data_IF_462176026465
#
_entry.id   IF_462176026465
#
_cell.length_a   1.000
_cell.length_b   1.000
_cell.length_c   1.000
_cell.angle_alpha   90.00
_cell.angle_beta   90.00
_cell.angle_gamma   90.00
#
_symmetry.space_group_name_H-M   'P 1'
#
loop_
_entity.id
_entity.type
_entity.pdbx_description
1 polymer ?
#
# COMPACT_ATOMS: atom_id res chain seq x y z
N UNK A 1 3.38 -30.51 15.68
CA UNK A 1 4.73 -29.23 15.62
C UNK A 1 4.99 -28.70 17.46
N UNK A 2 6.01 -27.81 17.51
CA UNK A 2 5.94 -26.87 18.78
C UNK A 2 5.52 -25.56 18.01
N UNK A 3 5.33 -24.77 19.25
CA UNK A 3 4.68 -23.34 18.86
C UNK A 3 5.51 -22.76 20.08
N UNK A 4 6.48 -21.85 19.80
CA UNK A 4 6.49 -20.87 20.69
C UNK A 4 5.53 -19.42 21.11
N UNK A 5 5.60 -19.10 21.94
CA UNK A 5 4.75 -17.78 22.09
C UNK A 5 4.98 -17.30 23.61
N UNK A 6 5.90 -16.02 22.66
CA UNK A 6 6.25 -14.55 23.99
C UNK A 6 5.29 -14.10 24.69
N UNK A 7 5.44 -14.46 25.59
CA UNK A 7 4.18 -12.90 26.99
C UNK A 7 5.00 -12.18 27.21
N UNK A 8 4.27 -11.24 26.84
CA UNK A 8 4.88 -9.70 26.78
C UNK A 8 3.76 -8.82 27.72
N UNK A 9 3.92 -8.35 28.32
CA UNK A 9 2.99 -6.83 28.81
C UNK A 9 3.35 -5.87 27.60
N UNK A 10 1.75 -5.45 27.50
CA UNK A 10 1.46 -4.89 26.40
C UNK A 10 1.94 -3.83 25.87
N UNK A 11 2.68 -2.95 26.72
CA UNK A 11 3.43 -1.65 26.45
C UNK A 11 4.52 -1.93 25.93
N UNK A 12 5.25 -3.26 26.79
CA UNK A 12 6.67 -3.42 26.48
C UNK A 12 6.45 -3.90 24.84
N UNK A 13 5.56 -4.28 24.44
CA UNK A 13 5.46 -4.93 23.29
C UNK A 13 5.09 -4.28 21.96
N UNK A 14 4.27 -2.80 22.69
CA UNK A 14 4.29 -1.51 21.58
C UNK A 14 5.87 -1.34 21.28
N UNK A 15 6.83 -0.88 22.73
CA UNK A 15 8.17 -0.87 22.63
C UNK A 15 9.17 -1.82 21.42
N UNK A 16 8.59 -2.60 21.06
CA UNK A 16 9.37 -3.75 20.19
C UNK A 16 8.70 -3.18 18.64
N UNK A 17 7.36 -2.84 18.78
CA UNK A 17 6.74 -2.82 17.33
C UNK A 17 7.19 -1.46 16.69
N UNK A 18 6.96 -0.55 17.46
CA UNK A 18 7.13 0.67 16.48
C UNK A 18 8.82 0.92 15.86
N UNK A 19 9.61 0.58 16.62
CA UNK A 19 11.01 0.41 16.20
C UNK A 19 11.60 -0.72 14.95
N UNK A 20 10.42 -1.60 14.85
CA UNK A 20 10.44 -2.94 14.29
C UNK A 20 9.93 -2.08 12.99
N UNK A 21 8.77 -1.27 12.80
CA UNK A 21 7.89 -1.33 12.06
C UNK A 21 8.41 0.64 10.74
N UNK A 22 8.68 1.54 11.36
CA UNK A 22 9.00 2.24 11.51
C UNK A 22 10.54 3.05 11.74
N UNK A 23 11.36 3.72 11.56
CA UNK A 23 12.95 3.54 11.51
C UNK A 23 13.01 4.59 12.65
N UNK A 24 13.68 4.40 13.83
CA UNK A 24 13.90 4.58 15.07
C UNK A 24 14.41 6.05 14.93
N UNK A 25 14.95 6.80 13.95
CA UNK A 25 15.14 8.34 13.79
C UNK A 25 14.15 8.86 13.20
N UNK A 26 13.16 8.48 13.13
CA UNK A 26 12.08 9.48 12.12
C UNK A 26 11.86 10.77 13.53
N UNK A 27 10.99 11.74 13.55
CA UNK A 27 10.69 12.66 14.28
C UNK A 27 9.47 12.26 15.37
N UNK A 28 10.10 12.83 16.69
CA UNK A 28 9.29 12.18 17.57
C UNK A 28 7.79 12.45 17.57
N UNK A 29 6.81 13.15 17.13
CA UNK A 29 5.79 13.57 16.35
C UNK A 29 5.06 12.17 15.95
N UNK A 30 6.02 11.79 14.76
CA UNK A 30 5.70 10.52 13.89
C UNK A 30 5.66 9.36 14.96
N UNK A 31 6.64 9.51 15.10
CA UNK A 31 6.46 8.18 16.52
C UNK A 31 5.52 7.70 17.36
N UNK A 32 4.99 8.76 17.99
CA UNK A 32 3.92 9.10 19.10
C UNK A 32 2.50 8.89 18.01
N UNK A 33 2.23 9.50 17.14
CA UNK A 33 1.17 9.06 16.43
C UNK A 33 1.12 8.17 16.00
N UNK A 34 2.18 7.40 15.27
CA UNK A 34 2.39 5.93 15.35
C UNK A 34 2.08 4.66 16.45
N UNK A 35 2.81 5.54 17.06
CA UNK A 35 2.40 4.41 18.60
C UNK A 35 0.78 3.88 19.09
N UNK A 36 -0.21 5.58 18.76
CA UNK A 36 -1.15 4.97 18.93
C UNK A 36 -1.62 4.01 17.93
N UNK A 37 -1.58 4.48 16.87
CA UNK A 37 -1.88 3.46 15.77
C UNK A 37 -1.56 1.73 15.81
N UNK A 38 -0.34 1.89 16.16
CA UNK A 38 0.50 0.22 16.80
C UNK A 38 -0.61 0.05 17.77
N UNK A 39 -1.03 0.61 18.72
CA UNK A 39 -1.44 0.12 19.80
C UNK A 39 -2.71 0.02 19.75
N UNK A 40 -3.69 0.80 19.00
CA UNK A 40 -5.10 0.52 18.67
C UNK A 40 -4.99 -0.59 17.78
N UNK A 41 -4.55 -1.29 16.70
CA UNK A 41 -4.17 -1.68 15.84
C UNK A 41 -4.13 -3.66 16.37
N UNK A 42 -2.95 -3.27 17.63
CA UNK A 42 -2.83 -4.47 18.44
C UNK A 42 -4.13 -5.13 19.73
N UNK A 43 -4.26 -3.90 19.64
CA UNK A 43 -6.00 -4.02 20.86
C UNK A 43 -6.84 -4.53 20.47
N UNK A 44 -7.35 -4.56 18.78
CA UNK A 44 -7.79 -4.68 18.21
C UNK A 44 -7.87 -6.34 18.13
N UNK A 45 -6.39 -6.89 17.56
CA UNK A 45 -6.33 -8.17 17.36
C UNK A 45 -6.45 -9.29 18.62
N UNK A 46 -6.03 -8.28 20.14
CA UNK A 46 -6.47 -8.97 21.33
C UNK A 46 -8.14 -9.32 21.39
N UNK A 47 -8.82 -8.23 21.07
CA UNK A 47 -10.20 -8.28 21.61
C UNK A 47 -10.93 -9.27 20.30
N UNK A 48 -10.51 -8.77 19.59
CA UNK A 48 -11.54 -9.74 18.72
C UNK A 48 -10.51 -11.32 18.03
N UNK A 49 -9.79 -11.54 19.18
CA UNK A 49 -9.66 -13.51 18.87
C UNK A 49 -9.16 -13.70 17.76
N UNK A 50 -8.32 -12.85 16.57
CA UNK A 50 -8.28 -13.26 15.57
C UNK A 50 -7.24 -14.64 15.67
N UNK A 51 -6.74 -15.00 16.42
CA UNK A 51 -5.32 -15.91 16.37
C UNK A 51 -5.88 -17.22 17.78
N UNK A 52 -7.21 -17.14 18.04
CA UNK A 52 -7.80 -18.05 19.73
C UNK A 52 -7.09 -19.34 18.89
N UNK A 53 -7.32 -19.95 18.16
CA UNK A 53 -7.23 -21.28 17.23
C UNK A 53 -5.67 -21.75 17.65
N UNK A 54 -5.06 -21.00 17.25
CA UNK A 54 -3.94 -21.21 17.10
C UNK A 54 -3.08 -20.74 18.65
N UNK A 55 -3.83 -20.43 19.55
CA UNK A 55 -2.97 -20.19 21.07
C UNK A 55 -2.43 -18.46 21.11
N UNK A 56 -2.37 -17.77 20.56
CA UNK A 56 -1.68 -16.67 20.71
C UNK A 56 -2.70 -15.37 20.15
N UNK A 57 -2.19 -14.12 20.24
CA UNK A 57 -3.14 -12.85 20.13
C UNK A 57 -2.39 -12.40 18.83
N UNK A 58 -1.22 -12.40 18.39
CA UNK A 58 -0.68 -11.69 17.03
C UNK A 58 0.66 -12.51 16.69
N UNK A 59 1.02 -12.26 15.24
CA UNK A 59 1.95 -12.90 14.83
C UNK A 59 3.22 -12.43 14.45
N UNK A 60 4.72 -12.39 14.56
CA UNK A 60 5.46 -11.24 14.59
C UNK A 60 5.37 -11.20 12.86
N UNK A 61 5.01 -11.28 11.73
CA UNK A 61 5.28 -10.59 10.25
C UNK A 61 3.90 -10.35 9.85
N UNK A 62 4.28 -9.73 8.27
CA UNK A 62 3.58 -8.92 7.59
C UNK A 62 1.99 -9.38 7.76
N UNK A 63 1.52 -10.09 8.46
CA UNK A 63 -0.13 -10.84 8.21
C UNK A 63 -0.43 -9.85 9.61
N UNK A 64 0.29 -9.64 10.84
CA UNK A 64 -0.22 -9.06 11.76
C UNK A 64 0.89 -7.57 12.18
N UNK A 65 1.69 -7.97 12.68
CA UNK A 65 2.92 -6.60 12.46
C UNK A 65 4.36 -7.19 13.22
N UNK A 66 5.17 -6.22 12.31
CA UNK A 66 6.53 -6.99 12.59
C UNK A 66 6.97 -7.05 14.08
N UNK A 67 7.70 -7.82 14.30
CA UNK A 67 8.16 -7.56 16.02
C UNK A 67 9.70 -8.74 15.89
N UNK A 68 10.91 -7.57 16.33
CA UNK A 68 11.81 -8.30 16.29
C UNK A 68 12.51 -8.10 17.92
N UNK A 69 11.27 -8.02 18.72
CA UNK A 69 11.88 -7.78 20.18
C UNK A 69 12.56 -6.22 20.69
N UNK A 70 13.54 -5.77 21.35
CA UNK A 70 13.85 -4.91 21.89
C UNK A 70 15.04 -4.39 20.82
N UNK A 71 15.92 -4.99 19.63
CA UNK A 71 16.90 -4.68 19.33
C UNK A 71 16.88 -3.42 18.50
N UNK A 72 15.83 -2.87 18.20
CA UNK A 72 15.67 -1.49 17.55
C UNK A 72 15.36 -0.73 18.47
N UNK A 73 15.17 -1.01 19.59
CA UNK A 73 14.40 0.01 20.26
C UNK A 73 15.53 0.78 21.48
N UNK A 74 14.99 2.17 21.02
CA UNK A 74 16.27 3.88 21.71
C UNK A 74 15.09 4.61 22.57
N UNK A 75 15.98 5.51 24.06
CA UNK A 75 15.56 6.11 24.44
C UNK A 75 14.19 7.08 23.26
N UNK A 76 14.23 7.19 22.61
CA UNK A 76 12.94 7.94 21.16
C UNK A 76 12.13 7.35 21.54
N UNK A 77 12.16 6.28 20.71
CA UNK A 77 10.67 5.53 20.88
C UNK A 77 10.51 4.52 21.62
N UNK A 78 10.95 3.99 22.90
CA UNK A 78 10.49 4.05 24.42
C UNK A 78 9.45 5.54 24.93
N UNK A 79 10.36 6.30 25.10
CA UNK A 79 9.72 8.04 25.24
C UNK A 79 8.33 8.09 23.88
N UNK A 80 8.59 8.07 22.95
CA UNK A 80 7.01 8.37 22.07
C UNK A 80 6.16 7.27 23.18
N UNK A 81 6.58 5.68 23.01
CA UNK A 81 5.49 4.66 23.73
C UNK A 81 4.80 5.62 24.66
N UNK A 82 5.86 5.29 26.27
CA UNK A 82 5.39 6.32 27.17
C UNK A 82 4.26 7.74 27.21
N UNK A 83 4.55 8.25 26.47
CA UNK A 83 3.99 9.74 26.48
C UNK A 83 2.58 9.24 25.79
N UNK A 84 2.47 8.43 24.59
CA UNK A 84 0.79 8.02 24.84
C UNK A 84 0.55 6.91 25.14
N UNK A 85 0.89 6.67 26.19
CA UNK A 85 0.99 5.52 27.01
C UNK A 85 -0.97 4.95 27.26
N UNK A 86 -1.53 4.21 27.02
CA UNK A 86 -2.90 3.67 27.00
C UNK A 86 -3.73 4.91 25.68
N UNK A 87 -3.19 5.48 24.71
CA UNK A 87 -3.93 6.09 23.98
C UNK A 87 -4.42 5.42 22.93
N UNK A 88 -5.15 5.00 22.35
CA UNK A 88 -5.69 4.47 20.91
C UNK A 88 -6.96 5.40 20.56
N UNK A 89 -7.14 4.59 19.36
CA UNK A 89 -8.24 5.81 17.96
C UNK A 89 -9.08 5.23 18.54
N UNK A 90 -10.77 5.90 18.64
CA UNK A 90 -11.81 5.20 18.47
C UNK A 90 -12.91 6.15 17.51
N UNK A 91 -13.90 5.51 17.07
CA UNK A 91 -14.60 5.91 16.03
C UNK A 91 -16.09 5.84 16.24
N UNK A 92 -16.79 6.51 16.59
CA UNK A 92 -18.49 6.25 16.63
C UNK A 92 -18.12 5.03 18.65
N UNK A 93 -17.57 5.34 19.20
CA UNK A 93 -16.97 4.80 20.49
C UNK A 93 -17.05 3.56 20.41
N UNK A 94 -16.08 3.57 18.75
CA UNK A 94 -15.79 1.53 18.29
C UNK A 94 -14.17 1.97 18.69
N UNK A 95 -13.31 0.92 18.99
CA UNK A 95 -11.80 0.67 19.05
C UNK A 95 -12.00 0.78 17.32
N UNK A 96 -10.63 1.37 16.77
CA UNK A 96 -10.62 1.33 15.32
C UNK A 96 -9.61 0.65 14.63
N UNK A 97 -9.92 -0.46 14.00
CA UNK A 97 -8.51 -1.32 13.66
C UNK A 97 -7.68 -0.62 12.48
N UNK A 98 -6.55 0.39 13.19
CA UNK A 98 -5.97 1.36 12.61
C UNK A 98 -4.36 0.25 11.70
N UNK A 99 -5.47 -0.13 10.78
CA UNK A 99 -4.27 -0.72 9.23
C UNK A 99 -3.10 0.45 8.95
N UNK A 100 -2.16 0.23 8.65
CA UNK A 100 -0.78 1.06 7.88
C UNK A 100 -0.30 0.42 7.24
N UNK A 101 0.11 1.08 6.29
CA UNK A 101 1.49 0.25 5.80
C UNK A 101 2.38 1.53 5.06
N UNK A 102 3.67 0.76 3.93
CA UNK A 102 4.94 1.79 4.06
C UNK A 102 4.46 3.03 3.55
N UNK A 103 4.08 3.05 2.36
CA UNK A 103 3.37 4.58 1.47
C UNK A 103 2.40 4.40 0.71
N UNK A 104 1.33 4.99 0.30
CA UNK A 104 0.20 4.70 -0.17
C UNK A 104 0.27 5.60 -1.48
N UNK A 105 1.17 6.13 -2.08
CA UNK A 105 1.70 6.65 -3.03
C UNK A 105 0.26 8.24 -3.02
N UNK A 106 0.47 8.88 -2.53
CA UNK A 106 -0.20 10.33 -2.06
C UNK A 106 -1.50 10.14 -2.38
N UNK A 107 -2.45 9.10 -2.11
CA UNK A 107 -3.73 8.71 -1.63
C UNK A 107 -4.37 7.01 -0.94
N UNK A 108 -4.98 7.46 0.19
CA UNK A 108 -5.22 5.64 1.39
C UNK A 108 -6.56 5.09 -0.18
N UNK A 109 -6.97 3.76 0.35
CA UNK A 109 -7.96 3.37 -0.41
C UNK A 109 -8.46 3.32 0.27
N UNK A 110 -10.13 2.27 0.51
CA UNK A 110 -11.12 1.88 1.57
C UNK A 110 -11.25 0.52 1.66
N UNK A 111 -10.96 -0.23 2.86
CA UNK A 111 -11.18 -1.51 3.22
C UNK A 111 -11.80 -2.29 2.70
N UNK A 112 -13.57 -1.49 2.22
CA UNK A 112 -13.96 -2.46 0.75
C UNK A 112 -13.81 -2.83 -0.43
N UNK A 113 -13.01 -1.14 -1.12
CA UNK A 113 -12.24 -1.20 -1.94
C UNK A 113 -11.19 -2.91 -1.98
N UNK A 114 -10.82 -2.69 -1.00
CA UNK A 114 -8.82 -3.27 -0.77
C UNK A 114 -9.38 -4.65 -0.54
N UNK A 115 -10.67 -5.38 0.57
CA UNK A 115 -10.71 -6.32 1.05
C UNK A 115 -11.67 -6.85 1.05
N UNK A 116 -13.37 -5.95 0.49
CA UNK A 116 -14.80 -6.42 0.45
C UNK A 116 -15.62 -5.88 1.69
N UNK A 117 -14.30 -5.44 2.51
CA UNK A 117 -14.72 -5.09 4.26
C UNK A 117 -16.13 -4.40 4.05
N UNK A 118 -16.80 -4.49 5.35
CA UNK A 118 -18.34 -3.19 5.08
C UNK A 118 -18.05 -2.35 5.53
N UNK A 119 -18.79 -1.49 4.36
CA UNK A 119 -18.16 0.28 4.80
C UNK A 119 -18.79 0.96 5.60
N UNK A 120 -19.93 0.37 6.44
CA UNK A 120 -20.57 0.79 7.68
C UNK A 120 -19.37 0.58 8.69
N UNK A 121 -19.52 -0.57 9.00
CA UNK A 121 -18.41 -1.03 10.08
C UNK A 121 -17.21 -0.40 9.82
N UNK A 122 -16.28 -0.24 9.15
CA UNK A 122 -15.46 0.61 8.68
C UNK A 122 -15.53 1.56 8.38
N UNK A 123 -16.05 2.46 8.53
CA UNK A 123 -16.17 3.80 8.13
C UNK A 123 -15.18 4.55 8.05
N UNK A 124 -14.06 4.60 9.04
CA UNK A 124 -12.93 5.13 9.08
C UNK A 124 -11.46 4.84 8.23
N UNK A 125 -11.91 3.61 7.47
CA UNK A 125 -10.73 3.26 6.79
C UNK A 125 -11.59 3.46 5.25
N UNK A 126 -11.62 5.21 5.32
CA UNK A 126 -11.82 5.05 3.88
C UNK A 126 -10.64 6.20 2.98
N UNK A 127 -10.94 6.42 1.78
CA UNK A 127 -9.84 7.24 1.12
C UNK A 127 -9.50 8.57 1.94
N UNK A 128 -8.21 8.83 2.15
CA UNK A 128 -7.39 9.84 2.16
C UNK A 128 -6.40 10.92 1.27
N UNK A 129 -6.63 12.00 0.95
CA UNK A 129 -5.59 12.32 0.32
C UNK A 129 -4.45 13.05 0.92
N UNK A 130 -3.50 12.80 0.70
CA UNK A 130 -2.36 13.07 1.11
C UNK A 130 -0.80 14.00 0.12
N UNK A 131 -1.39 14.50 -0.50
CA UNK A 131 -0.56 15.44 -1.18
C UNK A 131 0.93 15.40 -0.32
N UNK A 132 1.07 15.84 0.89
CA UNK A 132 2.07 16.42 1.70
C UNK A 132 3.25 14.38 1.82
N UNK A 133 2.37 13.35 1.36
CA UNK A 133 3.29 12.26 0.84
C UNK A 133 4.58 12.42 0.11
N UNK A 134 5.59 12.66 0.13
CA UNK A 134 6.98 12.83 -0.88
C UNK A 134 7.28 11.24 -1.34
N UNK A 135 6.03 10.49 -1.72
CA UNK A 135 6.47 9.18 -2.47
C UNK A 135 7.28 9.15 -3.30
N UNK A 136 7.48 10.17 -4.24
CA UNK A 136 8.55 10.21 -5.52
C UNK A 136 10.04 10.13 -4.63
N UNK A 137 10.31 10.75 -3.52
CA UNK A 137 11.31 10.65 -2.45
C UNK A 137 11.46 9.33 -2.34
N UNK A 138 10.64 8.56 -1.73
CA UNK A 138 10.72 7.06 -1.14
C UNK A 138 11.21 6.31 -1.73
N UNK A 139 12.43 5.43 -1.25
CA UNK A 139 12.90 4.63 -2.03
C UNK A 139 11.74 2.94 -2.47
N UNK A 140 11.83 2.85 -3.57
CA UNK A 140 10.90 1.63 -4.26
C UNK A 140 9.33 2.03 -3.78
N UNK A 141 8.59 3.40 -3.44
CA UNK A 141 7.29 3.85 -3.02
C UNK A 141 7.03 4.22 -4.99
N UNK A 142 7.87 4.36 -5.35
CA UNK A 142 7.67 4.82 -7.05
C UNK A 142 8.18 3.32 -7.76
N UNK A 143 7.92 2.78 -8.90
CA UNK A 143 8.14 1.73 -9.41
C UNK A 143 7.64 1.36 -10.46
N UNK A 144 8.33 0.63 -11.66
CA UNK A 144 7.96 -0.05 -13.05
C UNK A 144 8.27 -0.97 -13.32
N UNK A 145 7.26 -1.60 -14.36
CA UNK A 145 8.27 -3.00 -14.73
C UNK A 145 7.43 -3.06 -16.01
N UNK A 146 8.72 -3.37 -17.21
CA UNK A 146 8.55 -3.70 -18.46
C UNK A 146 8.20 -5.25 -18.80
N UNK A 147 7.07 -5.86 -19.38
CA UNK A 147 7.15 -7.43 -19.55
C UNK A 147 6.45 -7.96 -21.03
N UNK A 148 7.30 -8.36 -21.78
CA UNK A 148 6.78 -9.16 -23.50
C UNK A 148 5.70 -10.10 -22.77
N UNK A 149 4.93 -10.01 -24.02
CA UNK A 149 3.38 -11.24 -23.92
C UNK A 149 3.50 -12.63 -22.98
N UNK A 150 4.81 -12.87 -23.36
CA UNK A 150 5.44 -14.43 -22.50
C UNK A 150 5.64 -14.25 -21.22
N UNK A 151 6.64 -12.92 -20.80
CA UNK A 151 6.90 -12.67 -19.47
C UNK A 151 5.51 -12.49 -18.59
N UNK A 152 4.88 -11.25 -18.99
CA UNK A 152 3.40 -11.50 -18.64
C UNK A 152 2.51 -12.59 -17.98
N UNK A 153 2.51 -13.57 -19.14
CA UNK A 153 1.91 -14.52 -18.97
C UNK A 153 2.68 -15.65 -17.88
N UNK A 154 3.96 -15.33 -17.67
CA UNK A 154 4.76 -16.47 -17.12
C UNK A 154 4.49 -15.93 -15.37
N UNK A 155 4.37 -14.19 -15.28
CA UNK A 155 4.31 -13.57 -13.95
C UNK A 155 3.11 -13.87 -13.54
N UNK A 156 1.89 -13.83 -14.35
CA UNK A 156 0.31 -14.38 -13.75
C UNK A 156 0.14 -15.41 -13.56
N UNK A 157 0.76 -16.51 -14.08
CA UNK A 157 0.86 -17.76 -13.88
C UNK A 157 1.92 -18.44 -12.38
N UNK A 158 2.64 -17.08 -12.34
CA UNK A 158 3.30 -17.42 -10.97
C UNK A 158 2.26 -17.23 -9.78
N UNK A 159 1.21 -16.44 -10.10
CA UNK A 159 -0.34 -16.72 -8.86
C UNK A 159 -0.48 -17.91 -9.09
N UNK A 160 -0.91 -18.53 -7.56
CA UNK A 160 -1.91 -19.42 -7.24
C UNK A 160 -3.68 -19.34 -7.39
N UNK A 161 -3.70 -18.01 -7.60
CA UNK A 161 -5.24 -17.42 -7.75
C UNK A 161 -5.27 -17.40 -8.91
N UNK A 162 -4.43 -17.53 -10.05
CA UNK A 162 -4.63 -17.52 -11.37
C UNK A 162 -4.52 -18.77 -11.94
N UNK A 163 -3.86 -20.01 -11.17
CA UNK A 163 -3.48 -20.93 -11.73
C UNK A 163 -4.71 -21.88 -11.19
N UNK A 164 -5.40 -21.63 -10.04
CA UNK A 164 -6.60 -21.98 -9.57
C UNK A 164 -7.77 -22.02 -10.31
N UNK A 165 -8.14 -20.54 -10.92
CA UNK A 165 -9.14 -19.98 -11.75
C UNK A 165 -8.82 -20.14 -13.32
N UNK A 166 -7.90 -20.06 -14.07
CA UNK A 166 -7.91 -20.05 -15.45
C UNK A 166 -6.63 -21.22 -15.71
N UNK A 167 -6.11 -22.06 -14.49
CA UNK A 167 -5.43 -23.36 -14.94
C UNK A 167 -4.05 -22.63 -15.44
N UNK A 168 -2.90 -23.79 -15.88
CA UNK A 168 -1.40 -23.32 -16.16
C UNK A 168 -1.25 -23.13 -17.90
N UNK A 169 -2.40 -22.66 -18.33
CA UNK A 169 -2.19 -22.24 -19.68
C UNK A 169 -1.72 -20.63 -19.83
N UNK A 170 -1.26 -20.41 -21.11
CA UNK A 170 -0.84 -19.20 -21.42
C UNK A 170 -1.78 -17.86 -21.11
N UNK A 171 -1.60 -16.82 -20.50
CA UNK A 171 -2.25 -16.00 -20.18
C UNK A 171 -2.27 -14.90 -21.97
N UNK A 172 -3.21 -15.05 -22.70
CA UNK A 172 -3.47 -14.33 -23.79
C UNK A 172 -3.57 -13.22 -24.00
N UNK A 173 -4.55 -12.44 -23.05
CA UNK A 173 -5.46 -11.57 -22.54
C UNK A 173 -5.58 -10.60 -20.99
N UNK A 174 -5.14 -9.53 -21.00
CA UNK A 174 -4.77 -8.69 -20.29
C UNK A 174 -5.43 -7.69 -19.89
N UNK A 175 -6.90 -7.57 -19.08
CA UNK A 175 -7.91 -6.06 -19.64
C UNK A 175 -8.23 -5.69 -17.85
N UNK A 176 -7.50 -4.13 -17.94
CA UNK A 176 -7.91 -3.80 -16.63
C UNK A 176 -9.10 -2.86 -17.49
N UNK A 177 -10.17 -3.26 -16.21
CA UNK A 177 -12.01 -3.13 -16.39
C UNK A 177 -12.12 -1.79 -16.09
N UNK A 178 -11.61 -1.80 -14.29
CA UNK A 178 -12.22 -0.35 -13.60
C UNK A 178 -10.88 0.06 -12.45
N UNK A 179 -10.81 1.49 -12.10
CA UNK A 179 -10.24 1.81 -11.26
C UNK A 179 -11.19 2.08 -10.04
N UNK A 180 -10.91 2.35 -8.81
CA UNK A 180 -11.68 2.87 -7.81
C UNK A 180 -11.47 3.88 -8.02
N UNK A 181 -11.98 4.98 -7.11
CA UNK A 181 -11.83 6.79 -7.07
C UNK A 181 -10.96 6.92 -6.70
N UNK A 182 -10.29 6.62 -6.14
CA UNK A 182 -9.14 6.88 -5.51
C UNK A 182 -7.67 6.41 -6.17
N UNK A 183 -8.24 5.86 -7.54
CA UNK A 183 -7.40 5.47 -8.64
C UNK A 183 -6.42 4.21 -8.88
N UNK A 184 -6.88 3.29 -7.97
CA UNK A 184 -6.40 2.05 -7.31
C UNK A 184 -6.95 0.91 -8.64
N UNK A 185 -5.87 -0.08 -9.43
CA UNK A 185 -7.03 -1.22 -10.04
C UNK A 185 -7.34 -2.20 -9.14
N UNK A 186 -8.94 -1.87 -9.99
CA UNK A 186 -9.97 -2.45 -9.21
C UNK A 186 -10.72 -3.57 -9.70
N UNK A 187 -10.48 -3.73 -11.17
CA UNK A 187 -10.99 -5.03 -11.70
C UNK A 187 -9.92 -5.61 -13.21
N UNK A 188 -9.34 -6.28 -13.02
CA UNK A 188 -9.01 -6.87 -14.10
C UNK A 188 -9.25 -8.47 -14.38
N UNK A 189 -9.57 -8.64 -16.15
CA UNK A 189 -9.73 -9.68 -17.31
C UNK A 189 -8.89 -10.51 -17.05
N UNK A 190 -8.45 -11.67 -17.31
CA UNK A 190 -7.86 -11.91 -17.59
C UNK A 190 -8.08 -13.14 -18.46
N UNK A 191 -7.53 -13.80 -20.32
CA UNK A 191 -7.82 -14.66 -20.92
C UNK A 191 -7.24 -15.72 -20.88
N UNK A 192 -6.96 -17.40 -20.74
CA UNK A 192 -6.15 -17.52 -21.27
C UNK A 192 -6.17 -18.46 -22.83
N UNK A 193 -5.32 -18.85 -23.26
CA UNK A 193 -4.86 -19.92 -24.56
C UNK A 193 -5.82 -20.52 -24.93
N UNK A 194 -7.17 -21.29 -24.13
CA UNK A 194 -8.16 -21.85 -24.45
C UNK A 194 -9.20 -20.91 -24.21
N UNK A 195 -9.06 -19.30 -23.61
CA UNK A 195 -10.46 -19.11 -24.18
C UNK A 195 -11.33 -18.63 -22.87
N UNK A 196 -10.34 -19.17 -21.92
CA UNK A 196 -11.11 -19.22 -20.81
C UNK A 196 -11.10 -17.58 -20.04
N UNK A 197 -11.69 -17.72 -19.85
CA UNK A 197 -12.05 -16.11 -18.63
C UNK A 197 -12.22 -16.16 -17.79
N UNK A 198 -11.26 -15.36 -16.71
CA UNK A 198 -11.44 -14.67 -15.07
C UNK A 198 -11.46 -13.30 -14.86
N UNK A 199 -12.62 -12.72 -13.82
CA UNK A 199 -12.46 -11.55 -13.64
C UNK A 199 -12.12 -11.22 -12.01
N UNK A 200 -11.11 -10.54 -11.68
CA UNK A 200 -10.35 -10.62 -10.57
C UNK A 200 -11.11 -9.19 -10.08
N UNK A 201 -11.79 -9.13 -8.98
CA UNK A 201 -11.70 -7.80 -7.92
C UNK A 201 -11.17 -7.64 -7.00
N UNK A 202 -11.32 -6.51 -6.19
CA UNK A 202 -10.90 -5.91 -4.62
C UNK A 202 -9.38 -5.78 -5.07
N UNK A 203 -8.63 -4.71 -4.54
CA UNK A 203 -7.35 -4.53 -4.80
C UNK A 203 -6.60 -5.06 -3.99
N UNK A 204 -6.65 -6.00 -3.14
CA UNK A 204 -5.56 -7.07 -2.32
C UNK A 204 -5.68 -7.91 -3.46
N UNK A 205 -6.67 -8.92 -3.99
CA UNK A 205 -6.44 -9.82 -5.02
C UNK A 205 -5.65 -9.36 -6.21
N UNK A 206 -6.19 -8.22 -7.30
CA UNK A 206 -5.36 -7.35 -8.07
C UNK A 206 -3.68 -7.53 -7.55
N UNK A 207 -3.45 -7.16 -6.31
CA UNK A 207 -1.74 -7.27 -6.16
C UNK A 207 -1.32 -8.76 -5.96
N UNK A 208 -2.25 -9.09 -5.56
CA UNK A 208 -1.60 -10.42 -4.92
C UNK A 208 -1.68 -11.18 -6.68
N UNK A 209 -2.08 -10.77 -7.71
CA UNK A 209 -2.50 -11.64 -9.18
C UNK A 209 -1.02 -11.16 -10.01
N UNK A 210 -0.30 -9.87 -9.66
CA UNK A 210 0.15 -9.15 -10.39
C UNK A 210 1.55 -9.03 -9.55
N UNK A 211 1.57 -9.77 -8.21
CA UNK A 211 2.92 -9.65 -7.59
C UNK A 211 3.54 -8.29 -6.96
N UNK A 212 2.93 -6.87 -7.82
CA UNK A 212 3.00 -5.87 -7.43
C UNK A 212 3.09 -5.50 -5.68
N UNK A 213 4.31 -4.47 -5.67
CA UNK A 213 3.89 -3.48 -4.34
C UNK A 213 2.94 -3.28 -3.73
N UNK A 214 1.94 -2.64 -4.82
CA UNK A 214 0.81 -2.30 -4.34
C UNK A 214 -0.24 -2.07 -5.42
N UNK A 215 -1.80 -1.90 -5.04
CA UNK A 215 -2.52 -1.90 -6.44
C UNK A 215 -2.95 -0.59 -6.76
N UNK A 216 -2.52 0.47 -6.40
CA UNK A 216 -2.07 1.70 -7.50
C UNK A 216 -1.11 1.77 -8.10
N UNK A 217 -1.72 1.19 -9.38
CA UNK A 217 -0.96 1.51 -10.47
C UNK A 217 -1.38 1.42 -11.59
N UNK A 218 -0.89 1.70 -13.05
CA UNK A 218 -1.71 1.98 -14.44
C UNK A 218 -1.29 0.81 -15.25
N UNK A 219 -2.23 -0.20 -15.64
CA UNK A 219 -1.22 -1.06 -16.94
C UNK A 219 -1.60 -0.12 -18.32
N UNK A 220 -0.29 -0.17 -18.97
CA UNK A 220 -0.14 0.26 -20.17
C UNK A 220 -0.34 -0.81 -20.85
N UNK A 221 -1.37 -1.13 -21.89
CA UNK A 221 -1.66 -1.91 -22.89
C UNK A 221 -0.56 -2.14 -23.75
N UNK A 222 0.09 -3.09 -24.61
CA UNK A 222 0.92 -3.30 -25.78
C UNK A 222 0.62 -1.98 -26.77
N UNK A 223 0.88 -0.53 -26.63
CA UNK A 223 0.87 0.19 -27.39
C UNK A 223 1.60 1.25 -26.72
N UNK A 224 3.21 0.87 -27.14
CA UNK A 224 4.49 1.52 -26.73
C UNK A 224 4.48 2.37 -28.11
N UNK A 225 4.77 3.62 -27.57
CA UNK A 225 5.06 5.26 -28.78
C UNK A 225 6.41 4.86 -28.70
N UNK A 226 7.31 4.11 -29.31
CA UNK A 226 8.50 3.86 -29.17
C UNK A 226 9.40 5.34 -30.08
N UNK A 227 10.53 6.02 -29.38
CA UNK A 227 10.50 7.24 -29.48
C UNK A 227 12.53 7.29 -30.15
N UNK A 228 13.04 7.58 -31.56
CA UNK A 228 14.63 7.50 -32.01
C UNK A 228 14.92 7.51 -30.72
N UNK A 229 15.97 6.93 -30.28
CA UNK A 229 16.60 6.99 -29.06
C UNK A 229 16.93 6.20 -28.16
N UNK A 230 15.70 5.41 -28.30
CA UNK A 230 14.97 4.30 -27.02
C UNK A 230 13.84 4.93 -25.94
N UNK A 231 13.94 5.78 -26.04
CA UNK A 231 12.83 6.58 -25.08
C UNK A 231 11.57 5.49 -25.35
N UNK A 232 10.53 5.32 -24.27
CA UNK A 232 9.75 4.71 -24.11
C UNK A 232 8.33 5.78 -23.53
N UNK A 233 7.09 6.06 -24.74
CA UNK A 233 6.02 6.79 -24.08
C UNK A 233 4.61 5.81 -24.32
N UNK A 234 3.69 5.94 -23.30
CA UNK A 234 2.65 5.34 -22.84
C UNK A 234 1.88 5.38 -23.08
N UNK A 235 0.73 5.43 -23.46
CA UNK A 235 -0.49 5.49 -23.44
C UNK A 235 -1.56 5.66 -22.51
N UNK A 236 -2.23 5.63 -21.00
CA UNK A 236 -2.92 5.14 -20.47
C UNK A 236 -4.15 5.72 -20.20
N UNK A 237 -5.22 5.90 -20.83
CA UNK A 237 -6.69 6.38 -20.75
C UNK A 237 -6.42 7.98 -21.09
N UNK A 238 -5.91 8.16 -22.66
CA UNK A 238 -5.69 9.40 -23.43
C UNK A 238 -4.46 10.08 -22.08
N UNK A 239 -3.99 9.33 -21.32
CA UNK A 239 -2.45 10.26 -20.59
C UNK A 239 -1.39 9.68 -20.82
N UNK A 240 -0.18 10.14 -21.32
CA UNK A 240 0.82 10.03 -21.57
C UNK A 240 1.97 9.72 -20.36
N UNK A 241 2.44 8.49 -20.29
CA UNK A 241 3.87 8.16 -19.11
C UNK A 241 4.71 8.31 -20.03
N UNK A 242 6.20 9.05 -19.19
CA UNK A 242 7.34 8.75 -20.08
C UNK A 242 8.36 7.99 -19.10
N UNK A 243 9.23 6.74 -19.86
CA UNK A 243 10.73 6.48 -19.52
C UNK A 243 11.60 6.74 -19.68
N UNK A 244 12.11 7.66 -18.98
CA UNK A 244 13.86 7.48 -19.48
C UNK A 244 14.87 6.16 -19.22
N UNK A 245 14.99 6.00 -20.49
CA UNK A 245 16.66 4.68 -20.49
C UNK A 245 17.25 5.10 -19.79
N UNK A 246 17.97 4.47 -18.69
CA UNK A 246 18.38 5.14 -17.41
C UNK A 246 18.03 5.77 -16.46
N UNK A 247 17.00 6.02 -16.07
CA UNK A 247 16.11 6.45 -14.98
C UNK A 247 15.16 5.38 -14.49
N UNK A 248 15.86 5.18 -13.21
CA UNK A 248 14.33 4.00 -12.76
C UNK A 248 12.72 4.74 -12.07
N UNK A 249 12.70 5.83 -13.18
CA UNK A 249 11.64 6.61 -12.47
C UNK A 249 10.52 7.04 -14.02
N UNK A 250 9.52 7.52 -14.27
CA UNK A 250 8.51 7.41 -14.87
C UNK A 250 7.76 8.83 -14.59
N UNK A 251 7.60 9.61 -15.53
CA UNK A 251 7.09 11.07 -14.81
C UNK A 251 5.58 10.86 -15.84
N UNK A 252 4.84 11.32 -15.34
CA UNK A 252 3.43 11.82 -15.66
C UNK A 252 3.41 13.10 -16.90
N UNK A 253 3.43 12.86 -18.26
CA UNK A 253 3.93 14.56 -18.89
C UNK A 253 3.57 15.43 -18.24
N UNK A 254 2.25 15.54 -18.10
CA UNK A 254 1.70 16.82 -16.70
C UNK A 254 2.62 16.91 -15.68
N UNK A 255 3.84 16.25 -15.44
CA UNK A 255 4.25 16.60 -14.08
C UNK A 255 5.97 17.04 -14.77
N UNK A 256 6.11 16.92 -16.45
CA UNK A 256 7.58 17.02 -16.73
C UNK A 256 7.40 18.89 -16.68
N UNK A 257 8.33 19.61 -16.54
CA UNK A 257 8.46 21.36 -16.58
C UNK A 257 8.26 21.76 -18.02
N UNK A 258 7.33 22.32 -18.16
CA UNK A 258 7.27 23.13 -19.47
C UNK A 258 8.89 23.82 -20.03
N UNK A 259 8.79 23.33 -21.46
CA UNK A 259 10.19 23.22 -22.10
C UNK A 259 10.82 22.49 -22.41
N UNK A 260 10.48 20.86 -21.37
CA UNK A 260 11.27 19.74 -21.24
C UNK A 260 10.99 19.53 -22.59
N UNK A 261 10.18 19.39 -23.43
CA UNK A 261 9.82 19.02 -24.66
C UNK A 261 9.14 20.00 -25.49
N UNK A 262 9.55 19.68 -26.85
CA UNK A 262 8.46 20.42 -28.04
C UNK A 262 7.34 19.50 -28.38
N UNK A 263 5.98 19.75 -28.37
CA UNK A 263 4.73 19.05 -29.06
C UNK A 263 5.70 18.95 -30.21
N UNK A 264 6.34 19.04 -31.32
CA UNK A 264 6.62 19.08 -32.45
C UNK A 264 7.91 17.69 -32.65
N UNK A 265 8.32 17.40 -31.07
CA UNK A 265 9.48 16.58 -32.14
C UNK A 265 8.79 14.69 -31.70
N UNK A 266 7.51 14.54 -31.56
CA UNK A 266 7.06 13.28 -32.18
C UNK A 266 6.75 12.77 -33.37
N UNK A 267 8.36 12.70 -33.96
CA UNK A 267 8.04 12.01 -35.27
C UNK A 267 8.76 11.14 -35.63
N UNK A 268 8.20 10.04 -36.33
CA UNK A 268 8.88 8.44 -36.63
C UNK A 268 8.69 7.52 -35.31
N UNK A 269 7.24 7.32 -34.65
CA UNK A 269 7.30 6.51 -33.29
C UNK A 269 6.89 5.37 -33.87
N UNK A 270 7.46 4.48 -33.51
CA UNK A 270 6.79 3.12 -33.88
C UNK A 270 5.94 2.21 -32.71
N UNK A 271 4.63 1.92 -32.91
CA UNK A 271 3.45 1.51 -31.87
C UNK A 271 4.53 -0.04 -31.96
N UNK A 272 4.69 -0.08 -30.56
CA UNK A 272 5.16 -1.88 -30.44
C UNK A 272 4.34 -2.22 -29.46
N UNK A 273 3.65 -3.20 -30.17
CA UNK A 273 2.07 -4.79 -29.37
C UNK A 273 2.84 -5.36 -28.45
N UNK A 274 4.12 -5.45 -28.50
CA UNK A 274 4.58 -6.51 -27.83
C UNK A 274 4.85 -6.51 -26.15
N UNK A 275 4.55 -5.62 -25.81
CA UNK A 275 5.13 -5.90 -24.37
C UNK A 275 4.20 -4.81 -23.40
N UNK A 276 4.02 -5.28 -21.73
CA UNK A 276 3.20 -4.58 -21.45
C UNK A 276 3.83 -3.46 -20.48
N UNK A 277 3.37 -2.74 -19.65
CA UNK A 277 3.77 -1.57 -18.83
C UNK A 277 3.06 -1.55 -17.75
N UNK A 278 3.81 -1.89 -16.53
CA UNK A 278 3.39 -1.62 -15.04
C UNK A 278 3.75 -0.51 -14.64
N UNK A 279 2.86 0.51 -13.68
CA UNK A 279 3.22 1.69 -13.40
C UNK A 279 3.08 1.65 -12.51
N UNK A 280 3.49 1.55 -10.81
CA UNK A 280 2.86 1.73 -9.46
C UNK A 280 3.39 2.98 -8.61
N UNK A 281 2.83 3.80 -7.86
CA UNK A 281 3.02 3.89 -6.72
C UNK A 281 2.47 3.46 -5.42
N UNK A 282 3.47 4.03 -4.10
CA UNK A 282 3.29 3.67 -3.02
C UNK A 282 3.50 1.95 -2.92
N UNK A 283 3.82 1.47 -1.47
CA UNK A 283 3.96 0.18 -1.40
C UNK A 283 3.25 -0.09 -0.01
N UNK A 284 2.41 -1.46 -0.14
CA UNK A 284 1.41 -1.84 1.02
C UNK A 284 0.03 -1.72 0.40
N UNK A 285 -0.37 -2.06 1.22
CA UNK A 285 -2.16 -2.48 1.20
C UNK A 285 -2.90 -1.00 0.40
N UNK A 286 -2.45 -0.06 0.91
CA UNK A 286 -2.76 1.39 0.86
C UNK A 286 -3.97 1.46 1.88
N UNK A 287 -3.88 1.46 3.25
CA UNK A 287 -5.24 1.43 4.00
C UNK A 287 -4.69 2.05 5.31
N UNK A 288 -5.83 3.10 5.72
CA UNK A 288 -5.33 3.70 6.96
C UNK A 288 -3.91 4.79 6.86
N UNK A 289 -3.02 4.68 7.79
CA UNK A 289 -1.96 5.46 7.85
C UNK A 289 -0.83 4.72 6.72
N UNK A 290 -0.58 5.94 6.08
CA UNK A 290 1.25 5.69 5.26
C UNK A 290 2.16 6.00 6.51
N UNK A 291 2.94 5.36 6.19
CA UNK A 291 4.27 5.53 7.59
C UNK A 291 5.01 6.50 7.11
N UNK A 292 5.35 6.94 5.85
CA UNK A 292 6.27 8.32 5.53
C UNK A 292 5.43 9.24 5.37
N UNK A 293 3.89 9.07 5.41
CA UNK A 293 3.23 10.26 5.39
C UNK A 293 3.09 11.07 6.74
N UNK A 294 3.12 9.78 7.54
CA UNK A 294 3.29 10.39 9.33
C UNK A 294 4.77 11.34 9.82
N UNK A 295 5.51 10.45 8.85
CA UNK A 295 6.89 11.11 9.19
C UNK A 295 6.75 12.57 8.77
N UNK A 296 6.23 12.64 7.16
CA UNK A 296 6.19 14.00 6.47
C UNK A 296 5.26 14.80 6.88
N UNK A 297 4.06 14.49 7.49
CA UNK A 297 3.38 14.97 8.32
C UNK A 297 4.01 15.92 10.01
N UNK A 298 5.14 15.38 10.53
CA UNK A 298 5.81 15.08 11.45
C UNK A 298 6.88 16.58 11.13
N UNK A 299 7.78 16.05 9.71
CA UNK A 299 8.50 17.21 9.44
C UNK A 299 7.70 18.42 9.04
N UNK A 300 6.44 18.70 8.89
CA UNK A 300 5.97 19.75 8.84
C UNK A 300 5.09 20.54 10.50
N UNK A 301 5.62 19.97 11.36
CA UNK A 301 5.28 20.50 12.27
C UNK A 301 3.90 19.95 13.16
N UNK A 302 3.37 18.72 12.57
CA UNK A 302 2.02 18.34 13.23
C UNK A 302 2.22 17.22 14.64
N UNK A 303 1.29 17.21 15.55
CA UNK A 303 0.99 17.26 16.49
C UNK A 303 0.74 15.66 16.12
N UNK A 304 1.20 14.83 17.15
CA UNK A 304 0.74 13.06 16.94
C UNK A 304 -0.54 13.18 17.20
N UNK A 305 -1.51 13.67 17.93
CA UNK A 305 -2.78 13.52 18.15
C UNK A 305 -3.57 14.01 16.37
N UNK A 306 -2.81 15.09 15.55
CA UNK A 306 -3.24 15.30 14.31
C UNK A 306 -2.81 14.48 13.28
N UNK A 307 -1.66 13.67 14.06
CA UNK A 307 -1.20 12.51 12.30
C UNK A 307 -2.09 11.34 12.61
N UNK A 308 -1.59 10.79 14.14
CA UNK A 308 -2.90 9.77 14.79
C UNK A 308 -4.13 9.57 13.91
N UNK A 309 -5.12 10.64 14.03
CA UNK A 309 -6.72 10.58 13.58
C UNK A 309 -6.70 11.15 12.16
N UNK A 310 -5.72 11.85 11.82
CA UNK A 310 -5.64 12.12 9.93
C UNK A 310 -6.13 11.34 8.95
N UNK A 311 -5.86 9.93 9.68
CA UNK A 311 -5.40 9.21 8.42
C UNK A 311 -6.94 8.15 8.35
N UNK A 312 -7.64 8.28 9.47
CA UNK A 312 -8.81 7.58 10.37
C UNK A 312 -9.95 8.18 10.36
N UNK A 313 -10.41 8.99 9.72
CA UNK A 313 -11.42 9.81 9.47
C UNK A 313 -12.83 9.84 10.37
N UNK A 314 -12.90 10.53 11.12
CA UNK A 314 -14.09 10.56 12.57
C UNK A 314 -13.75 9.66 13.34
N UNK A 315 -12.78 9.24 13.35
CA UNK A 315 -11.44 8.84 14.65
C UNK A 315 -11.08 10.02 15.48
N UNK A 316 -11.24 9.67 16.72
CA UNK A 316 -10.57 10.28 18.02
C UNK A 316 -10.08 9.37 18.65
N UNK A 317 -8.84 10.47 19.63
CA UNK A 317 -8.15 9.43 20.47
C UNK A 317 -8.73 9.19 21.73
N UNK A 318 -9.02 7.98 22.41
CA UNK A 318 -9.61 7.78 23.76
C UNK A 318 -8.43 6.71 24.90
N UNK A 319 -9.13 6.38 25.83
CA UNK A 319 -8.35 6.04 26.68
C UNK A 319 -8.31 4.73 26.20
N UNK A 320 -7.48 3.58 26.45
CA UNK A 320 -7.42 1.75 25.72
C UNK A 320 -8.84 1.33 27.00
N UNK A 321 -8.61 1.83 28.59
CA UNK A 321 -9.57 1.11 29.69
C UNK A 321 -11.13 1.26 28.86
N UNK A 322 -11.11 2.36 28.10
CA UNK A 322 -12.85 2.55 27.89
C UNK A 322 -13.07 1.05 27.21
N UNK A 323 -12.15 0.08 26.52
CA UNK A 323 -13.05 -0.96 25.47
C UNK A 323 -12.43 -2.40 26.31
N UNK A 324 -12.28 -2.32 27.67
CA UNK A 324 -12.35 -3.74 28.61
C UNK A 324 -13.31 -3.91 29.95
N UNK A 325 -14.63 -3.21 29.74
CA UNK A 325 -15.61 -2.90 30.62
C UNK A 325 -16.85 -4.16 29.88
#
# INVERSE_FOLDING_TARGET
GMSLTNVVDFEEYIKCVVPSEVFNTWPEECLKGFSIAVRSYSLDKIISSNHAAQGFHICPTTHCQVYKGRLKATVATDRAVEVTRGMVLSCKNKLVVAYYSSSHGGVSESAKNVWGSDPVKYSYLSPVYMPQETYDQISGATWSSTYTATQMSDLLLGSSRVTSTLGTKKITKVEVLSYTESGYVYKVRLTNSAGKTYTYSQCSNIRSVFSVKSANFKLANPTTLRMPGGNQVWSVNGKLYYSYLNVNSIAMLSHVPEGTFSENQVSGYQVDNSTYGIFGQGYGHGIGMSQYCARDLANLGWQYEEIATFFYPGSKIADMEEFFS
#
